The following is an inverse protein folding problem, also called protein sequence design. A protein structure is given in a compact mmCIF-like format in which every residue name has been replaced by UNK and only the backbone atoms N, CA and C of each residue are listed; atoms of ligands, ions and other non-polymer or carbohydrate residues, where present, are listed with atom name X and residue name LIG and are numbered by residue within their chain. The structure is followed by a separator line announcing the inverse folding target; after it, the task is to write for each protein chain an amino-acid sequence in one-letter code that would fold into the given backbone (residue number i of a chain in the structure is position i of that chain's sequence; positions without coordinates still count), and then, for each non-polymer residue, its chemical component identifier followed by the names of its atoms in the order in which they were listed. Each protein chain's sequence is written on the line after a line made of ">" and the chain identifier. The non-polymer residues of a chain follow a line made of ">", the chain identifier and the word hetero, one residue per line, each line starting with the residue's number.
data_IF_589952880390
#
_entry.id   IF_589952880390
#
_cell.length_a   1.000
_cell.length_b   1.000
_cell.length_c   1.000
_cell.angle_alpha   90.00
_cell.angle_beta   90.00
_cell.angle_gamma   90.00
#
_symmetry.space_group_name_H-M   'P 1'
#
loop_
_entity.id
_entity.type
_entity.pdbx_description
1 polymer ?
#
# COMPACT_ATOMS: atom_id res chain seq x y z
N UNK A 1 -50.87 50.17 -9.09
CA UNK A 1 -50.93 50.37 -7.97
C UNK A 1 -51.14 48.99 -8.44
N UNK A 2 -50.93 47.58 -7.84
CA UNK A 2 -49.30 47.14 -6.99
C UNK A 2 -49.38 45.36 -6.98
N UNK A 3 -48.01 45.05 -7.60
CA UNK A 3 -47.01 44.32 -6.68
C UNK A 3 -48.02 43.19 -5.73
N UNK A 4 -47.78 42.22 -5.85
CA UNK A 4 -46.85 41.30 -4.91
C UNK A 4 -46.76 39.79 -5.51
N UNK A 5 -45.92 39.31 -6.08
CA UNK A 5 -45.21 38.04 -6.01
C UNK A 5 -44.79 37.68 -4.52
N UNK A 6 -45.03 36.56 -3.98
CA UNK A 6 -44.51 36.12 -3.25
C UNK A 6 -43.39 35.09 -3.53
N UNK A 7 -42.41 35.30 -3.63
CA UNK A 7 -41.38 33.85 -3.82
C UNK A 7 -40.39 33.90 -2.06
N UNK A 8 -40.70 32.75 -1.47
CA UNK A 8 -40.40 32.67 -0.19
C UNK A 8 -39.37 31.63 -0.14
N UNK A 9 -38.03 32.17 0.33
CA UNK A 9 -37.13 31.11 0.71
C UNK A 9 -36.35 30.31 0.11
N UNK A 10 -35.29 31.21 -0.54
CA UNK A 10 -33.93 30.98 -1.05
C UNK A 10 -32.82 30.93 0.43
N UNK A 11 -32.80 29.83 0.98
CA UNK A 11 -31.92 29.92 2.35
C UNK A 11 -30.41 29.49 1.64
N UNK A 12 -29.88 30.78 0.54
CA UNK A 12 -28.33 30.35 0.20
C UNK A 12 -27.44 30.47 2.05
N UNK A 13 -26.90 29.31 2.38
CA UNK A 13 -26.01 29.60 3.40
C UNK A 13 -24.70 29.73 2.62
N UNK A 14 -24.33 30.52 2.58
CA UNK A 14 -22.48 30.89 2.88
C UNK A 14 -21.54 29.99 3.21
N UNK A 15 -21.08 29.17 2.27
CA UNK A 15 -19.92 28.64 2.44
C UNK A 15 -18.53 28.61 3.45
N UNK A 16 -18.83 28.05 4.57
CA UNK A 16 -18.23 28.14 5.62
C UNK A 16 -16.70 27.81 5.19
N UNK A 17 -15.90 28.90 5.43
CA UNK A 17 -14.14 28.65 4.93
C UNK A 17 -14.00 27.98 6.42
N UNK A 18 -12.94 27.36 6.34
CA UNK A 18 -12.60 26.81 7.93
C UNK A 18 -10.96 27.72 7.81
N UNK A 19 -10.43 27.79 8.97
CA UNK A 19 -8.82 28.33 8.86
C UNK A 19 -7.99 27.09 8.80
N UNK A 20 -6.90 27.55 8.33
CA UNK A 20 -4.98 26.67 7.93
C UNK A 20 -5.58 25.45 9.66
N UNK A 21 -4.94 26.40 10.54
CA UNK A 21 -5.34 25.66 11.57
C UNK A 21 -6.64 24.73 12.28
N UNK A 22 -7.81 24.90 12.02
CA UNK A 22 -8.87 24.20 11.62
C UNK A 22 -8.86 22.77 10.83
N UNK A 23 -8.41 23.49 9.75
CA UNK A 23 -7.88 21.75 9.11
C UNK A 23 -7.16 21.16 9.13
N UNK A 24 -5.54 21.59 9.59
CA UNK A 24 -4.75 20.92 10.35
C UNK A 24 -5.50 20.07 11.95
N UNK A 25 -5.48 20.89 12.38
CA UNK A 25 -6.42 19.94 14.04
C UNK A 25 -7.29 18.62 13.40
N UNK A 26 -7.93 18.58 12.41
CA UNK A 26 -9.21 17.92 11.76
C UNK A 26 -8.34 16.87 11.45
N UNK A 27 -7.09 16.99 10.49
CA UNK A 27 -6.12 16.10 10.14
C UNK A 27 -5.84 15.31 10.97
N UNK A 28 -4.79 16.19 12.34
CA UNK A 28 -4.17 15.38 13.42
C UNK A 28 -5.19 14.48 14.02
N UNK A 29 -6.30 14.59 14.36
CA UNK A 29 -7.58 14.03 14.77
C UNK A 29 -8.21 12.87 14.10
N UNK A 30 -7.99 13.05 12.60
CA UNK A 30 -8.62 11.80 12.02
C UNK A 30 -7.30 10.90 11.83
N UNK A 31 -6.11 11.08 11.43
CA UNK A 31 -4.93 10.45 11.65
C UNK A 31 -4.57 9.38 13.33
N UNK A 32 -5.22 10.16 14.10
CA UNK A 32 -5.28 10.18 15.62
C UNK A 32 -5.98 8.54 15.61
N UNK A 33 -7.54 9.16 15.34
CA UNK A 33 -8.51 8.41 15.51
C UNK A 33 -7.78 6.94 14.43
N UNK A 34 -7.79 7.00 13.55
CA UNK A 34 -7.43 6.05 12.49
C UNK A 34 -6.46 5.24 12.93
N UNK A 35 -5.02 5.46 13.57
CA UNK A 35 -4.32 4.58 14.29
C UNK A 35 -4.98 4.04 15.36
N UNK A 36 -5.98 4.84 16.26
CA UNK A 36 -6.31 3.86 17.50
C UNK A 36 -7.81 3.20 16.70
N UNK A 37 -8.17 3.58 15.85
CA UNK A 37 -8.99 2.05 15.28
C UNK A 37 -8.15 1.13 14.37
N UNK A 38 -6.93 1.26 14.12
CA UNK A 38 -5.96 0.13 12.96
C UNK A 38 -5.54 -0.64 14.30
N UNK A 39 -5.26 0.14 15.75
CA UNK A 39 -4.81 -1.14 16.82
C UNK A 39 -5.62 -1.71 17.32
N UNK A 40 -6.99 -1.48 17.50
CA UNK A 40 -7.90 -1.96 18.13
C UNK A 40 -8.17 -3.05 17.23
N UNK A 41 -8.68 -3.08 15.98
CA UNK A 41 -8.61 -4.57 14.66
C UNK A 41 -7.24 -4.95 15.00
N UNK A 42 -6.08 -4.41 15.08
CA UNK A 42 -4.94 -5.20 15.41
C UNK A 42 -4.87 -6.48 16.84
N UNK A 43 -5.46 -5.65 17.36
CA UNK A 43 -6.14 -6.51 19.07
C UNK A 43 -6.85 -7.57 18.62
N UNK A 44 -7.73 -6.72 17.89
CA UNK A 44 -8.72 -8.64 17.66
C UNK A 44 -8.11 -9.17 16.54
N UNK A 45 -7.58 -9.32 15.70
CA UNK A 45 -6.92 -9.85 14.91
C UNK A 45 -6.02 -10.55 15.53
N UNK A 46 -4.85 -10.49 16.42
CA UNK A 46 -4.04 -11.48 17.38
C UNK A 46 -4.80 -12.22 18.21
N UNK A 47 -5.86 -11.58 18.75
CA UNK A 47 -6.54 -12.38 19.79
C UNK A 47 -7.59 -13.59 18.94
N UNK A 48 -8.27 -13.09 17.41
CA UNK A 48 -9.11 -14.23 16.60
C UNK A 48 -7.42 -14.73 16.00
N UNK A 49 -6.24 -14.63 15.84
CA UNK A 49 -5.57 -15.62 15.65
C UNK A 49 -4.84 -16.73 16.51
N UNK A 50 -4.63 -16.04 17.76
CA UNK A 50 -4.50 -16.59 18.98
C UNK A 50 -5.42 -18.15 19.55
N UNK A 51 -7.07 -17.62 19.60
CA UNK A 51 -7.76 -18.65 19.25
C UNK A 51 -8.21 -20.04 18.19
N UNK A 52 -7.69 -19.43 17.13
CA UNK A 52 -7.70 -20.19 16.24
C UNK A 52 -6.77 -21.07 16.23
N UNK A 53 -5.45 -20.60 16.65
CA UNK A 53 -4.34 -21.77 16.61
C UNK A 53 -4.23 -22.78 17.85
N UNK A 54 -4.86 -22.25 19.32
CA UNK A 54 -5.33 -22.89 20.07
C UNK A 54 -6.52 -24.02 20.09
N UNK A 55 -7.38 -23.78 18.91
CA UNK A 55 -8.80 -24.88 18.74
C UNK A 55 -8.16 -25.43 18.25
N UNK A 56 -7.18 -25.31 16.74
CA UNK A 56 -6.09 -26.05 16.08
C UNK A 56 -5.45 -27.35 16.39
N UNK A 57 -4.50 -26.71 17.75
CA UNK A 57 -3.60 -27.79 18.47
C UNK A 57 -4.55 -28.54 19.39
N UNK A 58 -5.83 -28.02 19.62
CA UNK A 58 -7.20 -29.03 20.96
C UNK A 58 -7.80 -29.49 19.46
N UNK A 59 -7.88 -29.88 18.62
CA UNK A 59 -8.48 -30.41 17.81
C UNK A 59 -7.45 -31.61 17.17
N UNK A 60 -6.03 -30.83 17.03
CA UNK A 60 -4.88 -32.30 16.67
C UNK A 60 -4.47 -33.37 17.78
N UNK A 61 -5.05 -32.52 19.08
CA UNK A 61 -4.97 -33.38 20.02
C UNK A 61 -6.21 -34.65 20.07
N UNK A 62 -6.93 -34.09 20.42
CA UNK A 62 -8.11 -35.00 20.11
C UNK A 62 -8.39 -35.95 18.97
N UNK A 63 -7.84 -35.67 17.93
CA UNK A 63 -8.09 -36.47 16.94
C UNK A 63 -6.50 -37.45 17.15
N UNK A 64 -5.75 -37.24 17.57
CA UNK A 64 -4.47 -38.09 18.42
C UNK A 64 -4.95 -39.29 19.43
N UNK A 65 -5.39 -38.98 20.02
CA UNK A 65 -5.28 -39.58 21.40
C UNK A 65 -6.99 -40.55 20.75
N UNK A 66 -8.29 -40.17 19.69
CA UNK A 66 -8.66 -40.73 19.12
C UNK A 66 -8.38 -41.95 18.35
N UNK A 67 -7.30 -41.76 17.42
CA UNK A 67 -6.80 -42.52 16.47
C UNK A 67 -5.70 -44.07 17.05
N UNK A 68 -5.48 -43.11 18.11
CA UNK A 68 -4.44 -44.00 19.20
C UNK A 68 -5.64 -45.65 20.03
N UNK A 69 -6.53 -44.50 20.28
CA UNK A 69 -7.76 -45.10 20.76
C UNK A 69 -8.16 -46.29 20.37
N UNK A 70 -8.43 -45.72 18.77
CA UNK A 70 -8.73 -47.08 18.09
C UNK A 70 -7.82 -47.98 17.44
N UNK A 71 -6.14 -47.72 17.77
CA UNK A 71 -5.42 -48.82 17.24
C UNK A 71 -5.18 -49.46 18.50
N UNK A 72 -5.63 -49.00 19.73
CA UNK A 72 -5.66 -50.13 21.26
C UNK A 72 -6.50 -51.32 21.21
N UNK A 73 -8.08 -50.48 20.98
CA UNK A 73 -9.10 -51.15 20.69
C UNK A 73 -9.33 -52.40 20.00
N UNK A 74 -8.20 -52.38 18.71
CA UNK A 74 -8.24 -53.46 18.02
C UNK A 74 -7.20 -54.12 17.64
N UNK A 75 -6.59 -54.12 18.44
CA UNK A 75 -4.97 -54.41 18.72
C UNK A 75 -4.95 -56.17 18.51
N UNK A 76 -6.31 -56.83 19.55
CA UNK A 76 -6.07 -58.63 18.92
C UNK A 76 -6.83 -59.06 17.74
N UNK A 77 -7.27 -57.38 16.86
CA UNK A 77 -8.14 -58.17 15.82
C UNK A 77 -7.18 -57.39 14.23
N UNK A 78 -6.56 -58.39 13.66
CA UNK A 78 -5.59 -58.14 13.07
C UNK A 78 -6.18 -57.43 11.60
N UNK A 79 -7.28 -57.74 10.98
CA UNK A 79 -7.94 -57.16 9.79
C UNK A 79 -8.66 -55.84 10.38
N UNK A 80 -9.56 -55.67 11.00
CA UNK A 80 -9.65 -54.34 11.66
C UNK A 80 -8.48 -52.98 11.61
N UNK A 81 -7.14 -53.68 12.17
CA UNK A 81 -6.17 -53.18 12.89
C UNK A 81 -5.86 -52.79 11.22
N UNK A 82 -5.68 -53.47 10.36
CA UNK A 82 -5.77 -53.15 8.73
C UNK A 82 -6.40 -52.26 8.04
N UNK A 83 -7.19 -52.37 8.11
CA UNK A 83 -8.54 -51.63 7.70
C UNK A 83 -8.32 -49.69 8.65
N UNK A 84 -8.33 -49.68 10.06
CA UNK A 84 -8.42 -48.77 10.81
C UNK A 84 -6.22 -47.64 9.85
N UNK A 85 -5.55 -48.67 10.03
CA UNK A 85 -4.33 -48.00 9.41
C UNK A 85 -4.59 -47.53 7.95
N UNK A 86 -4.95 -48.06 7.30
CA UNK A 86 -5.05 -47.83 5.54
C UNK A 86 -6.23 -46.46 5.79
N UNK A 87 -7.03 -46.34 6.59
CA UNK A 87 -8.00 -45.53 6.93
C UNK A 87 -7.30 -44.05 6.79
N UNK A 88 -6.51 -44.30 7.93
CA UNK A 88 -5.26 -43.22 8.79
C UNK A 88 -5.08 -42.86 7.57
N UNK A 89 -3.99 -43.57 7.24
CA UNK A 89 -3.02 -43.45 5.89
C UNK A 89 -3.49 -42.84 4.95
N UNK A 90 -4.94 -42.73 4.11
CA UNK A 90 -5.93 -41.99 3.20
C UNK A 90 -5.84 -40.86 4.12
N UNK A 91 -6.01 -40.71 4.72
CA UNK A 91 -6.62 -39.01 5.31
C UNK A 91 -5.21 -38.47 5.92
N UNK A 92 -4.31 -38.83 6.06
CA UNK A 92 -2.70 -38.03 6.14
C UNK A 92 -2.42 -38.12 4.76
N UNK A 93 -2.43 -38.58 3.40
CA UNK A 93 -2.15 -38.57 2.31
C UNK A 93 -2.87 -37.56 2.04
N UNK A 94 -4.28 -37.20 2.13
CA UNK A 94 -4.90 -36.33 1.54
C UNK A 94 -5.06 -34.99 2.50
N UNK A 95 -4.62 -34.81 3.62
CA UNK A 95 -4.00 -33.62 4.55
C UNK A 95 -2.90 -33.18 3.65
N UNK A 96 -1.35 -33.66 3.09
CA UNK A 96 -0.77 -33.70 2.57
C UNK A 96 -1.04 -33.00 1.48
N UNK A 97 -1.72 -33.46 0.55
CA UNK A 97 -2.20 -32.98 -0.87
C UNK A 97 -2.97 -31.97 -0.33
N UNK A 98 -4.17 -31.66 0.31
CA UNK A 98 -4.10 -30.03 0.38
C UNK A 98 -3.53 -29.41 0.62
N UNK A 99 -2.27 -29.65 1.85
CA UNK A 99 -1.63 -28.53 1.94
C UNK A 99 -0.28 -28.08 0.77
N UNK A 100 -0.44 -29.27 -0.14
CA UNK A 100 0.55 -28.51 -1.23
C UNK A 100 -0.15 -27.98 -2.12
N UNK A 101 -1.58 -28.52 -2.56
CA UNK A 101 -2.38 -27.40 -3.11
C UNK A 101 -2.59 -26.15 -2.76
N UNK A 102 -2.25 -26.03 -2.06
CA UNK A 102 -2.53 -24.61 -1.14
C UNK A 102 -1.36 -23.95 -1.31
N UNK A 103 0.24 -24.17 -0.93
CA UNK A 103 1.38 -24.41 -1.05
C UNK A 103 1.73 -23.90 -2.43
N UNK A 104 1.27 -24.36 -3.62
CA UNK A 104 1.32 -24.18 -4.90
C UNK A 104 0.30 -23.34 -5.33
N UNK A 105 -0.47 -22.76 -4.98
CA UNK A 105 -1.38 -21.59 -5.22
C UNK A 105 -0.98 -20.31 -4.59
N UNK A 106 -0.09 -20.56 -3.85
CA UNK A 106 0.25 -19.13 -3.02
C UNK A 106 1.26 -19.15 -3.74
N UNK A 107 2.29 -19.54 -4.20
CA UNK A 107 3.63 -19.43 -5.07
C UNK A 107 2.75 -19.40 -6.61
N UNK A 108 1.92 -19.73 -7.22
CA UNK A 108 1.57 -19.25 -8.57
C UNK A 108 1.24 -17.40 -8.23
N UNK A 109 0.30 -17.65 -7.20
CA UNK A 109 -0.32 -16.33 -6.96
C UNK A 109 1.20 -15.00 -7.04
N UNK A 110 2.14 -15.47 -5.88
CA UNK A 110 3.32 -14.84 -5.61
C UNK A 110 4.09 -14.38 -7.70
N UNK A 111 3.98 -15.60 -8.21
CA UNK A 111 4.61 -15.64 -9.32
C UNK A 111 4.08 -14.55 -10.55
N UNK A 112 2.65 -14.56 -10.26
CA UNK A 112 1.83 -13.57 -11.17
C UNK A 112 2.07 -12.02 -11.11
N UNK A 113 2.04 -12.39 -9.40
CA UNK A 113 2.13 -10.60 -8.81
C UNK A 113 4.05 -10.36 -9.11
N UNK A 114 4.89 -10.87 -9.18
CA UNK A 114 6.17 -10.56 -9.27
C UNK A 114 6.61 -10.52 -11.00
N UNK A 115 5.81 -11.29 -11.56
CA UNK A 115 5.56 -11.01 -13.23
C UNK A 115 5.18 -10.09 -13.92
N UNK A 116 4.01 -9.41 -13.32
CA UNK A 116 2.73 -8.08 -13.44
C UNK A 116 3.83 -6.88 -12.84
N UNK A 117 5.00 -7.06 -11.85
CA UNK A 117 5.40 -6.23 -11.03
C UNK A 117 7.07 -5.92 -12.33
N UNK A 118 7.43 -6.94 -12.62
CA UNK A 118 8.21 -7.03 -13.44
C UNK A 118 8.15 -6.56 -15.03
N UNK A 119 6.73 -7.14 -15.42
CA UNK A 119 6.38 -6.05 -16.77
C UNK A 119 6.35 -4.90 -16.51
N UNK A 120 5.50 -4.32 -15.49
CA UNK A 120 5.86 -2.88 -15.05
C UNK A 120 6.86 -1.75 -15.54
N UNK A 121 7.78 -2.62 -14.29
CA UNK A 121 9.12 -2.06 -14.53
C UNK A 121 9.99 -2.53 -16.17
N UNK A 122 10.15 -3.09 -16.30
CA UNK A 122 10.28 -3.22 -18.09
C UNK A 122 9.31 -2.57 -18.90
N UNK A 123 8.13 -2.16 -18.64
CA UNK A 123 7.75 -1.19 -19.91
C UNK A 123 8.22 0.11 -19.85
N UNK A 124 8.02 0.24 -18.11
CA UNK A 124 8.97 1.81 -17.64
C UNK A 124 10.10 1.98 -18.07
N UNK A 125 11.36 1.38 -17.86
CA UNK A 125 12.27 0.85 -18.93
C UNK A 125 12.29 1.38 -19.98
N UNK A 126 11.82 0.84 -20.80
CA UNK A 126 11.84 0.94 -22.41
C UNK A 126 10.75 2.63 -22.37
N UNK A 127 9.91 2.74 -21.90
CA UNK A 127 8.96 4.17 -22.04
C UNK A 127 10.65 5.27 -22.10
N UNK A 128 11.09 5.18 -20.61
CA UNK A 128 12.32 5.93 -20.63
C UNK A 128 13.10 6.25 -21.85
N UNK A 129 13.60 4.89 -21.99
CA UNK A 129 14.95 5.10 -23.00
C UNK A 129 14.69 5.20 -24.34
N UNK A 130 12.75 5.06 -24.64
CA UNK A 130 12.36 5.66 -26.06
C UNK A 130 12.15 7.24 -25.76
N UNK A 131 11.87 7.75 -24.54
CA UNK A 131 11.44 9.23 -24.49
C UNK A 131 12.61 9.91 -24.52
N UNK A 132 13.76 9.57 -23.56
CA UNK A 132 15.06 10.52 -22.98
C UNK A 132 15.51 10.32 -25.28
N UNK A 133 15.42 8.88 -26.20
CA UNK A 133 16.07 9.03 -27.45
C UNK A 133 15.18 10.03 -28.46
N UNK A 134 14.27 10.21 -28.16
CA UNK A 134 12.99 10.38 -29.25
C UNK A 134 12.61 12.33 -28.92
N UNK A 135 12.96 12.52 -27.29
CA UNK A 135 12.32 13.65 -26.65
C UNK A 135 11.24 13.63 -26.79
N UNK A 136 9.89 12.86 -26.02
CA UNK A 136 8.46 12.30 -26.08
C UNK A 136 8.07 11.95 -24.92
N UNK A 137 7.39 12.23 -24.62
CA UNK A 137 6.84 11.81 -22.81
C UNK A 137 6.41 10.26 -22.70
N UNK A 138 7.45 9.68 -21.73
CA UNK A 138 7.04 8.66 -21.27
C UNK A 138 5.67 8.23 -20.47
N UNK A 139 5.10 8.78 -20.02
CA UNK A 139 3.87 8.36 -19.55
C UNK A 139 2.97 8.35 -20.03
N UNK A 140 2.92 9.51 -22.07
CA UNK A 140 2.44 9.22 -22.97
C UNK A 140 2.50 7.72 -23.09
N UNK A 141 4.15 7.34 -23.59
CA UNK A 141 4.39 6.05 -24.13
C UNK A 141 3.58 5.19 -23.35
N UNK A 142 3.79 4.94 -21.99
CA UNK A 142 3.25 4.10 -21.36
C UNK A 142 1.60 3.75 -21.42
N UNK A 143 1.06 4.68 -21.43
CA UNK A 143 -0.55 4.94 -21.39
C UNK A 143 -0.78 4.11 -22.70
N UNK A 144 -0.27 4.56 -23.68
CA UNK A 144 -1.01 4.39 -25.06
C UNK A 144 -0.43 3.23 -25.74
N UNK A 145 0.78 2.20 -24.99
CA UNK A 145 1.37 1.05 -25.64
C UNK A 145 1.26 -0.39 -24.95
N UNK A 146 1.57 -1.13 -25.31
CA UNK A 146 1.96 -3.09 -24.85
C UNK A 146 2.97 -2.83 -23.85
N UNK A 147 3.65 -1.94 -24.03
CA UNK A 147 5.00 -2.10 -23.23
C UNK A 147 6.65 -2.62 -24.09
N UNK A 148 5.98 -2.89 -25.59
CA UNK A 148 7.18 -3.31 -26.44
C UNK A 148 7.97 -2.28 -26.81
N UNK A 149 9.35 -2.05 -27.02
CA UNK A 149 10.09 -1.16 -27.53
C UNK A 149 9.79 -0.81 -28.78
N UNK A 150 9.56 -1.65 -29.69
CA UNK A 150 9.03 -1.66 -30.92
C UNK A 150 7.39 -0.40 -31.06
N UNK A 151 6.81 -0.67 -30.50
CA UNK A 151 5.48 -0.16 -30.56
C UNK A 151 5.55 1.20 -29.66
N UNK A 152 6.13 1.37 -28.64
CA UNK A 152 6.94 2.53 -28.12
C UNK A 152 7.98 3.49 -28.96
N UNK A 153 8.63 3.14 -29.62
CA UNK A 153 9.24 3.75 -30.66
C UNK A 153 8.16 4.18 -31.96
N UNK A 154 7.58 3.70 -32.80
CA UNK A 154 6.23 3.57 -33.77
C UNK A 154 5.37 5.26 -33.03
N UNK A 155 5.04 5.09 -31.86
CA UNK A 155 4.17 6.16 -31.21
C UNK A 155 4.82 7.64 -31.22
N UNK A 156 6.04 7.08 -30.65
CA UNK A 156 7.07 8.61 -30.39
C UNK A 156 7.01 9.07 -31.61
N UNK A 157 7.70 8.63 -33.16
CA UNK A 157 7.62 8.86 -34.16
C UNK A 157 6.80 10.21 -34.15
N UNK A 158 5.03 9.64 -33.58
CA UNK A 158 3.97 10.36 -33.88
C UNK A 158 3.46 11.67 -33.10
N UNK A 159 4.55 11.64 -32.34
CA UNK A 159 4.21 12.61 -30.61
C UNK A 159 4.83 14.05 -30.84
N UNK A 160 4.26 15.03 -30.44
CA UNK A 160 4.76 16.03 -30.11
C UNK A 160 5.95 15.83 -28.82
N UNK A 161 7.00 16.68 -29.96
CA UNK A 161 8.44 16.73 -29.34
C UNK A 161 8.11 17.71 -28.17
N UNK A 162 9.25 17.10 -26.70
CA UNK A 162 9.00 17.59 -25.28
C UNK A 162 9.61 19.12 -25.72
N UNK A 163 8.99 20.15 -25.49
CA UNK A 163 9.24 21.87 -25.99
C UNK A 163 10.51 21.97 -24.42
N UNK A 164 12.01 21.77 -24.95
CA UNK A 164 12.73 21.93 -23.77
C UNK A 164 12.16 23.56 -23.29
N UNK A 165 11.23 23.57 -22.27
CA UNK A 165 11.16 24.95 -21.51
C UNK A 165 12.30 25.05 -20.77
N UNK A 166 13.11 25.86 -21.81
CA UNK A 166 14.40 26.37 -21.01
C UNK A 166 13.89 26.56 -19.75
N UNK A 167 14.10 26.24 -18.27
CA UNK A 167 13.97 26.95 -17.44
C UNK A 167 15.35 27.87 -17.02
N UNK A 168 14.44 28.92 -17.10
CA UNK A 168 15.49 30.38 -16.65
C UNK A 168 15.68 30.35 -15.15
N UNK A 169 16.40 30.03 -15.19
CA UNK A 169 16.86 30.22 -14.10
C UNK A 169 17.30 31.65 -13.67
N UNK A 170 16.08 32.36 -12.64
CA UNK A 170 16.17 33.55 -12.57
C UNK A 170 17.81 33.54 -11.98
N UNK A 171 18.84 34.60 -12.38
CA UNK A 171 19.37 35.16 -11.44
C UNK A 171 19.19 35.27 -9.70
N UNK A 172 18.80 34.70 -9.27
CA UNK A 172 18.23 35.41 -7.42
C UNK A 172 19.63 36.19 -7.34
N UNK A 173 19.71 37.40 -7.45
CA UNK A 173 20.54 38.21 -7.15
C UNK A 173 21.62 38.39 -5.72
N UNK A 174 21.57 37.27 -4.98
CA UNK A 174 22.54 37.14 -4.12
C UNK A 174 23.48 37.06 -4.75
N UNK A 175 23.93 38.45 -4.85
CA UNK A 175 25.55 39.33 -4.86
C UNK A 175 26.74 38.64 -4.03
N UNK A 176 27.37 37.44 -4.78
CA UNK A 176 28.68 37.07 -3.53
C UNK A 176 29.50 38.17 -3.32
N UNK A 177 29.00 38.96 -2.26
CA UNK A 177 29.67 40.09 -1.83
C UNK A 177 28.54 41.06 -1.07
N UNK A 178 27.65 40.79 -0.60
CA UNK A 178 26.59 41.49 0.49
C UNK A 178 26.84 39.66 1.84
N UNK A 179 27.43 40.85 3.27
CA UNK A 179 27.49 40.16 4.52
C UNK A 179 26.27 39.38 4.35
N UNK A 180 25.89 38.43 4.58
CA UNK A 180 24.58 37.59 5.27
C UNK A 180 24.79 37.92 6.63
N UNK A 181 24.00 39.34 7.09
CA UNK A 181 23.78 39.33 8.45
C UNK A 181 22.97 38.43 8.88
N UNK A 182 23.58 37.50 9.68
CA UNK A 182 22.92 36.20 10.06
C UNK A 182 21.65 37.00 11.29
N UNK A 183 21.01 36.28 11.68
CA UNK A 183 19.35 36.84 12.12
C UNK A 183 19.94 37.11 13.56
N UNK A 184 21.01 36.71 14.37
CA UNK A 184 21.75 36.83 15.29
C UNK A 184 22.67 37.73 15.44
N UNK A 185 23.32 38.31 14.66
CA UNK A 185 23.92 39.52 14.58
C UNK A 185 23.07 40.39 14.47
N UNK A 186 22.11 40.50 14.10
CA UNK A 186 20.95 42.00 13.91
C UNK A 186 20.01 41.99 15.61
N UNK A 187 20.17 40.40 15.77
CA UNK A 187 19.41 40.62 17.58
C UNK A 187 21.03 41.36 18.54
N UNK A 188 22.25 41.14 18.13
CA UNK A 188 23.06 41.21 19.17
C UNK A 188 23.03 42.79 19.35
N UNK A 189 22.86 43.35 17.58
CA UNK A 189 23.15 45.00 17.42
C UNK A 189 21.89 45.72 18.10
N UNK A 190 20.56 45.02 18.39
CA UNK A 190 19.04 45.38 18.85
C UNK A 190 19.42 45.32 20.91
N UNK A 191 20.02 44.35 21.32
CA UNK A 191 20.03 43.94 22.42
C UNK A 191 21.53 43.62 23.23
N UNK A 192 22.69 44.74 23.45
CA UNK A 192 24.01 44.77 23.56
C UNK A 192 23.88 44.09 25.03
N UNK A 193 22.86 43.63 25.68
CA UNK A 193 22.77 43.64 27.02
C UNK A 193 22.42 42.18 27.97
N UNK A 194 22.01 41.37 26.95
CA UNK A 194 21.60 40.05 26.46
C UNK A 194 22.54 38.88 25.90
N UNK A 195 24.23 39.24 26.61
CA UNK A 195 25.27 38.37 26.46
C UNK A 195 24.90 37.39 27.28
N UNK A 196 25.04 35.92 27.33
CA UNK A 196 24.77 35.13 28.31
C UNK A 196 26.02 34.61 28.33
N UNK A 197 26.43 34.27 30.24
CA UNK A 197 27.60 34.09 30.31
C UNK A 197 27.61 32.21 30.61
#
# INVERSE_FOLDING_TARGET
>A
KDSSVKVDDSTSKEPQTFTEEQVTVREQKAVSDALAAAGRTAKTFEAREQSITADKERIAQERKERDEAELESYKDDPEKLSAVRERQSRRTAETKLAEKELELKNEQAKNTEAQEAGAVHTKEQNAREVATRLNVDAETLMKYTDGSKEAMEDLAKSLPKKVETKTVTTDSGETIGGKVITEQARLDKLYPTMKKT
#
